data_IF_036733349665
#
_entry.id   IF_036733349665
#
_cell.length_a   1.000
_cell.length_b   1.000
_cell.length_c   1.000
_cell.angle_alpha   90.00
_cell.angle_beta   90.00
_cell.angle_gamma   90.00
#
_symmetry.space_group_name_H-M   'P 1'
#
loop_
_entity.id
_entity.type
_entity.pdbx_description
1 polymer ?
#
# COMPACT_ATOMS: atom_id res chain seq x y z
N UNK A 1 16.14 8.75 25.54
CA UNK A 1 14.81 9.87 25.26
C UNK A 1 13.93 10.11 25.80
N UNK A 2 14.01 11.17 26.53
CA UNK A 2 13.31 11.18 28.08
C UNK A 2 12.51 12.08 27.56
N UNK A 3 12.27 12.92 26.52
CA UNK A 3 11.32 14.23 26.41
C UNK A 3 10.15 13.41 24.96
N UNK A 4 8.69 13.32 25.66
CA UNK A 4 7.83 12.84 24.92
C UNK A 4 7.25 13.64 23.77
N UNK A 5 7.37 15.23 23.69
CA UNK A 5 6.88 16.10 23.99
C UNK A 5 6.72 16.22 22.06
N UNK A 6 7.16 15.07 21.34
CA UNK A 6 7.12 15.22 20.09
C UNK A 6 5.93 14.03 19.65
N UNK A 7 6.18 13.14 20.82
CA UNK A 7 5.01 11.61 19.79
C UNK A 7 3.79 11.74 20.07
N UNK A 8 3.72 12.68 21.78
CA UNK A 8 2.67 13.06 22.08
C UNK A 8 1.66 14.24 21.60
N UNK A 9 2.51 14.92 20.86
CA UNK A 9 1.82 16.30 20.36
C UNK A 9 1.33 15.65 19.22
N UNK A 10 -0.79 16.50 19.00
CA UNK A 10 -1.34 16.18 17.90
C UNK A 10 -1.28 16.50 16.47
N UNK A 11 0.15 17.75 16.65
CA UNK A 11 -0.20 18.77 15.41
C UNK A 11 1.58 17.97 14.70
N UNK A 12 2.00 17.62 15.48
CA UNK A 12 3.80 17.28 15.21
C UNK A 12 3.43 16.17 14.12
N UNK A 13 3.26 15.20 13.75
CA UNK A 13 2.99 14.15 12.21
C UNK A 13 2.46 14.86 11.57
N UNK A 14 1.28 15.83 11.63
CA UNK A 14 0.70 16.39 10.54
C UNK A 14 1.69 17.14 9.66
N UNK A 15 2.36 18.29 10.88
CA UNK A 15 3.77 19.25 10.50
C UNK A 15 4.31 18.52 10.01
N UNK A 16 5.10 17.36 10.20
CA UNK A 16 6.53 16.94 9.77
C UNK A 16 6.23 16.00 8.45
N UNK A 17 5.16 15.17 8.41
CA UNK A 17 4.55 14.87 7.15
C UNK A 17 4.29 15.72 6.27
N UNK A 18 3.85 16.93 6.38
CA UNK A 18 3.62 17.96 5.17
C UNK A 18 4.91 18.30 5.18
N UNK A 19 6.17 18.69 6.07
CA UNK A 19 7.19 19.67 5.68
C UNK A 19 8.28 18.31 4.52
N UNK A 20 8.10 16.88 5.12
CA UNK A 20 8.22 16.24 3.68
C UNK A 20 8.35 16.06 2.76
N UNK A 21 6.36 16.13 2.98
CA UNK A 21 5.92 16.39 1.15
C UNK A 21 6.18 17.92 0.92
N UNK A 22 6.33 18.77 1.11
CA UNK A 22 6.66 20.05 0.78
C UNK A 22 8.59 19.65 0.08
N UNK A 23 8.93 19.03 1.12
CA UNK A 23 10.42 18.88 0.70
C UNK A 23 10.66 17.82 -0.63
N UNK A 24 9.84 16.71 -0.60
CA UNK A 24 10.03 16.39 -1.52
C UNK A 24 9.54 16.34 -2.83
N UNK A 25 8.48 17.40 -2.98
CA UNK A 25 7.94 18.20 -3.85
C UNK A 25 8.95 18.98 -4.60
N UNK A 26 9.33 19.86 -3.50
CA UNK A 26 10.59 21.22 -3.81
C UNK A 26 11.75 20.43 -4.47
N UNK A 27 12.03 19.79 -4.31
CA UNK A 27 13.47 18.54 -4.49
C UNK A 27 13.40 18.19 -6.06
N UNK A 28 11.96 17.79 -6.16
CA UNK A 28 11.49 16.52 -7.63
C UNK A 28 11.21 18.27 -8.35
N UNK A 29 10.52 19.30 -8.16
CA UNK A 29 10.10 20.21 -8.90
C UNK A 29 11.61 20.89 -9.06
N UNK A 30 12.24 21.17 -8.15
CA UNK A 30 14.09 21.97 -8.34
C UNK A 30 14.62 20.67 -9.55
N UNK A 31 14.59 19.78 -9.57
CA UNK A 31 15.35 18.72 -10.32
C UNK A 31 14.95 18.98 -11.87
N UNK A 32 12.76 18.96 -12.20
CA UNK A 32 12.26 19.35 -13.37
C UNK A 32 12.75 20.71 -13.76
N UNK A 33 12.84 21.66 -12.58
CA UNK A 33 13.01 23.29 -12.84
C UNK A 33 14.27 23.50 -13.50
N UNK A 34 15.24 22.60 -13.48
CA UNK A 34 16.50 22.30 -13.48
C UNK A 34 16.52 21.90 -15.30
N UNK A 35 15.79 21.39 -15.74
CA UNK A 35 15.58 21.03 -17.24
C UNK A 35 15.45 21.70 -17.92
N UNK A 36 15.78 21.40 -19.62
CA UNK A 36 14.99 22.47 -20.81
C UNK A 36 13.74 22.77 -20.89
N UNK A 37 13.30 22.22 -20.44
CA UNK A 37 11.68 22.68 -20.26
C UNK A 37 10.89 23.66 -19.49
N UNK A 38 11.45 24.02 -18.57
CA UNK A 38 11.23 25.14 -17.69
C UNK A 38 10.57 25.96 -18.30
N UNK A 39 11.09 26.80 -19.42
CA UNK A 39 10.29 28.11 -19.94
C UNK A 39 9.78 27.87 -20.70
N UNK A 40 9.07 26.58 -21.13
CA UNK A 40 8.39 26.20 -21.89
C UNK A 40 6.80 25.54 -21.06
N UNK A 41 7.06 25.05 -20.01
CA UNK A 41 5.73 24.87 -18.95
C UNK A 41 5.80 26.04 -18.39
N UNK A 42 6.38 26.82 -17.97
CA UNK A 42 6.11 28.05 -17.08
C UNK A 42 5.17 29.10 -17.73
N UNK A 43 5.71 28.94 -19.98
CA UNK A 43 4.90 30.06 -20.54
C UNK A 43 3.31 29.16 -21.07
N UNK A 44 3.53 27.90 -20.86
CA UNK A 44 1.80 27.16 -21.31
C UNK A 44 1.20 27.27 -19.92
N UNK A 45 1.81 27.47 -18.77
CA UNK A 45 0.93 27.28 -17.28
C UNK A 45 0.01 29.30 -17.34
N UNK A 46 0.76 29.94 -18.08
CA UNK A 46 0.23 31.26 -18.04
C UNK A 46 -0.15 31.67 -19.34
N UNK A 47 -0.42 30.78 -20.05
CA UNK A 47 -1.50 31.07 -21.99
C UNK A 47 -2.25 30.27 -21.75
N UNK A 48 -2.77 29.55 -20.93
CA UNK A 48 -4.06 28.37 -20.21
C UNK A 48 -5.49 29.55 -20.82
N UNK A 49 -6.61 29.29 -21.22
CA UNK A 49 -7.45 29.67 -21.64
C UNK A 49 -8.57 29.33 -19.66
N UNK A 50 -8.54 30.36 -19.09
CA UNK A 50 -9.27 29.81 -17.86
C UNK A 50 -10.53 29.25 -17.96
N UNK A 51 -11.04 29.70 -19.08
CA UNK A 51 -12.59 29.40 -19.57
C UNK A 51 -13.18 28.27 -19.93
N UNK A 52 -11.57 27.47 -20.68
CA UNK A 52 -11.73 26.20 -21.11
C UNK A 52 -11.22 24.93 -20.29
N UNK A 53 -10.41 25.55 -19.05
CA UNK A 53 -10.22 25.07 -17.67
C UNK A 53 -11.74 24.51 -17.13
N UNK A 54 -12.13 25.39 -16.79
CA UNK A 54 -13.56 25.76 -15.99
C UNK A 54 -14.56 24.81 -16.67
N UNK A 55 -14.55 24.98 -17.63
CA UNK A 55 -15.65 23.70 -18.14
C UNK A 55 -14.97 22.13 -18.63
N UNK A 56 -13.68 22.03 -18.97
CA UNK A 56 -13.45 21.04 -18.12
C UNK A 56 -13.89 20.63 -16.82
N UNK A 57 -13.08 20.96 -15.94
CA UNK A 57 -13.53 20.99 -14.44
C UNK A 57 -15.11 20.30 -14.25
N UNK A 58 -15.86 21.69 -14.41
CA UNK A 58 -17.35 21.42 -14.76
C UNK A 58 -17.86 19.99 -15.57
N UNK A 59 -17.16 19.70 -16.36
CA UNK A 59 -17.68 18.45 -17.08
C UNK A 59 -16.96 17.05 -16.10
N UNK A 60 -15.97 17.52 -16.08
CA UNK A 60 -15.41 16.11 -14.83
C UNK A 60 -15.85 15.84 -13.91
N UNK A 61 -15.97 17.36 -13.02
CA UNK A 61 -17.41 17.06 -11.58
C UNK A 61 -18.39 16.35 -11.63
N UNK A 62 -19.25 16.20 -13.11
CA UNK A 62 -20.46 15.66 -13.27
C UNK A 62 -20.43 13.67 -13.72
N UNK A 63 -18.85 13.96 -13.56
CA UNK A 63 -18.14 12.29 -13.81
C UNK A 63 -18.31 11.94 -15.10
N UNK A 64 -18.26 12.80 -16.49
CA UNK A 64 -18.05 12.73 -17.87
C UNK A 64 -16.73 12.26 -17.92
N UNK A 65 -16.30 11.14 -18.89
CA UNK A 65 -15.07 11.26 -19.51
C UNK A 65 -14.72 12.15 -20.25
N UNK A 66 -14.12 12.77 -20.01
CA UNK A 66 -13.74 13.67 -20.69
C UNK A 66 -12.39 13.04 -21.53
N UNK A 67 -12.55 13.36 -22.98
CA UNK A 67 -11.65 13.70 -24.08
C UNK A 67 -11.17 14.81 -24.60
N UNK A 68 -10.10 15.30 -24.56
CA UNK A 68 -9.68 16.69 -25.21
C UNK A 68 -9.96 16.57 -26.56
N UNK A 69 -10.72 17.41 -27.47
CA UNK A 69 -11.01 17.26 -28.87
C UNK A 69 -10.47 18.57 -29.08
N UNK A 70 -10.62 19.77 -28.29
CA UNK A 70 -9.67 21.01 -29.17
C UNK A 70 -8.37 20.85 -28.57
N UNK A 71 -7.77 22.09 -29.86
CA UNK A 71 -6.61 21.92 -29.27
C UNK A 71 -6.15 22.80 -27.97
N UNK A 72 -6.83 23.57 -27.92
CA UNK A 72 -7.30 24.47 -26.34
C UNK A 72 -7.45 23.39 -25.01
N UNK A 73 -8.05 22.53 -25.16
CA UNK A 73 -8.42 21.14 -24.30
C UNK A 73 -7.58 20.57 -24.34
N UNK A 74 -6.60 20.06 -25.16
CA UNK A 74 -5.03 19.56 -25.20
C UNK A 74 -3.96 20.07 -24.84
N UNK A 75 -4.20 21.26 -24.72
CA UNK A 75 -2.67 22.28 -23.96
C UNK A 75 -3.20 21.82 -22.35
N UNK A 76 -4.22 22.35 -21.74
CA UNK A 76 -5.16 21.62 -20.47
C UNK A 76 -4.64 20.38 -19.98
N UNK A 77 -4.70 19.26 -20.61
CA UNK A 77 -4.20 17.83 -20.72
C UNK A 77 -2.96 18.04 -20.20
N UNK A 78 -2.12 18.50 -21.59
CA UNK A 78 -0.39 18.49 -21.56
C UNK A 78 0.31 19.04 -20.09
N UNK A 79 -0.73 20.16 -19.65
CA UNK A 79 -0.28 20.69 -18.32
C UNK A 79 -0.48 19.77 -17.29
N UNK A 80 -1.83 19.44 -17.14
CA UNK A 80 -2.03 18.56 -16.07
C UNK A 80 -1.07 16.78 -16.05
N UNK A 81 -0.95 16.66 -17.23
CA UNK A 81 0.21 15.48 -17.46
C UNK A 81 2.03 16.01 -16.66
N UNK A 82 2.05 17.12 -17.24
CA UNK A 82 3.28 18.07 -16.65
C UNK A 82 3.30 18.04 -15.51
N UNK A 83 2.12 18.47 -14.77
CA UNK A 83 2.02 18.56 -13.45
C UNK A 83 1.90 17.13 -12.40
N UNK A 84 1.44 15.94 -13.03
CA UNK A 84 1.27 14.68 -12.84
C UNK A 84 2.56 14.04 -12.55
N UNK A 85 3.66 14.75 -13.50
CA UNK A 85 4.97 14.06 -13.56
C UNK A 85 5.88 14.84 -12.45
N UNK A 86 5.73 16.22 -12.31
CA UNK A 86 6.09 16.35 -10.45
C UNK A 86 5.52 15.79 -9.43
N UNK A 87 4.24 15.55 -9.39
CA UNK A 87 3.50 15.19 -8.50
C UNK A 87 3.89 13.15 -7.91
N UNK A 88 4.93 12.72 -9.10
CA UNK A 88 4.39 11.14 -9.59
C UNK A 88 5.63 10.92 -7.84
N UNK A 89 6.30 11.77 -7.74
CA UNK A 89 7.27 11.30 -6.65
C UNK A 89 7.29 11.76 -5.18
N UNK A 90 5.90 12.66 -5.12
CA UNK A 90 5.18 12.83 -3.86
C UNK A 90 4.40 11.71 -3.05
N UNK A 91 4.84 10.79 -2.00
CA UNK A 91 4.22 9.97 -1.44
C UNK A 91 3.02 10.25 -1.25
N UNK A 92 1.36 9.33 -1.76
CA UNK A 92 0.48 9.29 -1.89
C UNK A 92 -0.40 10.24 -2.42
N UNK A 93 0.84 11.04 -3.48
CA UNK A 93 -0.27 11.83 -4.83
C UNK A 93 -0.95 11.13 -5.20
N UNK A 94 -1.94 11.67 -6.16
CA UNK A 94 -2.93 10.94 -6.91
C UNK A 94 -1.78 10.72 -8.30
N UNK A 95 -0.89 10.86 -8.85
CA UNK A 95 0.01 10.03 -9.58
C UNK A 95 0.82 8.58 -9.10
N UNK A 96 1.10 8.98 -7.60
CA UNK A 96 2.12 7.65 -6.96
C UNK A 96 0.79 6.33 -7.40
N UNK A 97 -0.16 6.82 -6.86
CA UNK A 97 -1.65 6.36 -7.15
C UNK A 97 -1.70 5.41 -8.07
N UNK A 98 -1.83 6.50 -9.05
CA UNK A 98 -1.77 5.98 -10.67
C UNK A 98 -0.86 4.89 -11.00
N UNK A 99 0.63 5.12 -10.54
CA UNK A 99 1.43 3.75 -11.18
C UNK A 99 1.14 2.90 -10.19
N UNK A 100 0.91 2.62 -8.76
CA UNK A 100 1.02 1.71 -8.23
C UNK A 100 -0.45 0.94 -8.87
N UNK A 101 -1.45 1.95 -9.19
CA UNK A 101 -2.52 0.81 -10.59
C UNK A 101 -2.29 0.35 -11.45
N UNK A 102 -1.64 0.61 -12.11
CA UNK A 102 -0.72 0.27 -13.94
C UNK A 102 0.09 -0.52 -13.25
N UNK A 103 1.10 -0.59 -12.22
CA UNK A 103 1.79 -1.80 -11.71
C UNK A 103 0.66 -3.41 -11.82
N UNK A 104 0.08 -2.68 -10.75
CA UNK A 104 -0.85 -3.62 -10.17
C UNK A 104 -1.30 -4.51 -11.95
N UNK A 105 -2.15 -3.74 -12.85
CA UNK A 105 -2.81 -4.05 -13.90
C UNK A 105 -1.80 -4.51 -14.87
N UNK A 106 -0.55 -4.35 -14.93
CA UNK A 106 0.18 -4.99 -15.85
C UNK A 106 0.98 -6.53 -14.92
N UNK A 107 1.11 -6.81 -14.01
CA UNK A 107 0.69 -8.07 -13.04
C UNK A 107 -0.19 -8.54 -13.42
N UNK A 108 -1.33 -8.46 -13.09
CA UNK A 108 -2.86 -9.14 -13.37
C UNK A 108 -2.42 -9.35 -15.19
N UNK A 109 -2.43 -8.31 -16.01
CA UNK A 109 -2.39 -8.78 -17.66
C UNK A 109 -1.43 -9.53 -17.38
N UNK A 110 0.10 -9.78 -16.74
CA UNK A 110 0.69 -11.02 -17.25
C UNK A 110 0.67 -12.53 -16.84
N UNK A 111 0.16 -11.85 -15.31
CA UNK A 111 -0.02 -13.70 -14.35
C UNK A 111 -1.69 -14.20 -14.27
N UNK A 112 -2.45 -13.18 -14.39
CA UNK A 112 -3.92 -13.55 -14.63
C UNK A 112 -4.08 -13.10 -13.64
N UNK A 113 -5.60 -13.31 -12.65
CA UNK A 113 -5.88 -13.43 -11.48
C UNK A 113 -4.62 -13.53 -10.62
N UNK A 114 -5.38 -12.56 -9.29
CA UNK A 114 -4.46 -13.03 -8.36
C UNK A 114 -5.65 -14.34 -7.07
N UNK A 115 -4.35 -15.25 -6.94
CA UNK A 115 -4.87 -16.10 -6.07
C UNK A 115 -5.78 -15.78 -4.72
N UNK A 116 -4.87 -14.77 -4.17
CA UNK A 116 -5.84 -14.51 -2.83
C UNK A 116 -5.47 -13.10 -2.79
N UNK A 117 -6.35 -12.56 -1.75
CA UNK A 117 -6.46 -11.03 -1.72
C UNK A 117 -6.22 -10.92 -0.23
N UNK A 118 -5.21 -10.40 0.93
CA UNK A 118 -5.07 -11.09 2.40
C UNK A 118 -5.08 -9.41 2.81
N UNK A 119 -5.68 -9.36 3.75
CA UNK A 119 -5.70 -8.18 4.98
C UNK A 119 -5.39 -8.68 6.46
N UNK A 120 -4.03 -7.80 6.38
CA UNK A 120 -3.52 -7.27 7.79
C UNK A 120 -4.04 -6.15 8.34
N UNK A 121 -4.67 -6.55 9.71
CA UNK A 121 -5.27 -5.58 9.93
C UNK A 121 -5.00 -5.58 11.98
N UNK A 122 -4.32 -5.42 12.38
CA UNK A 122 -3.76 -5.49 13.72
C UNK A 122 -4.54 -4.71 14.65
N UNK A 123 -5.46 -5.36 15.90
CA UNK A 123 -5.91 -4.54 16.77
C UNK A 123 -5.13 -3.59 17.51
N UNK A 124 -4.87 -2.48 17.20
CA UNK A 124 -4.46 -1.66 17.75
C UNK A 124 -4.72 -1.03 19.50
N UNK A 125 -6.09 -1.30 19.41
CA UNK A 125 -6.57 -0.76 20.81
C UNK A 125 -7.09 -1.65 21.73
N UNK A 126 -6.74 -2.77 21.39
CA UNK A 126 -7.24 -3.68 22.51
C UNK A 126 -5.65 -4.69 22.61
N UNK A 127 -4.44 -4.68 22.02
CA UNK A 127 -3.65 -5.43 21.72
C UNK A 127 -3.08 -4.87 23.29
N UNK A 128 -2.51 -5.75 24.26
CA UNK A 128 -1.69 -5.85 25.26
C UNK A 128 -0.01 -5.21 24.82
N UNK A 129 0.32 -5.62 23.41
CA UNK A 129 1.92 -4.84 23.07
C UNK A 129 1.64 -3.40 22.97
N UNK A 130 0.26 -2.93 21.93
CA UNK A 130 0.77 -1.50 21.87
C UNK A 130 0.09 -0.35 23.28
N UNK A 131 -1.00 -1.54 24.16
CA UNK A 131 -0.50 -0.95 25.34
C UNK A 131 0.47 -0.58 26.17
N UNK A 132 1.26 -1.74 25.97
CA UNK A 132 3.10 -1.40 26.35
C UNK A 132 3.95 -0.46 26.13
N UNK A 133 3.26 -0.53 24.61
CA UNK A 133 4.65 0.55 23.95
C UNK A 133 3.83 2.08 24.09
N UNK A 134 2.42 2.08 24.24
CA UNK A 134 1.87 3.00 24.35
C UNK A 134 2.65 3.89 26.07
N UNK A 135 2.81 2.99 26.86
CA UNK A 135 3.17 3.34 28.28
C UNK A 135 5.12 3.56 28.41
N UNK A 136 5.90 2.94 27.11
CA UNK A 136 7.15 2.53 27.33
C UNK A 136 7.47 1.83 28.12
N UNK A 137 6.85 0.90 28.81
CA UNK A 137 7.31 -0.02 29.38
C UNK A 137 8.12 -1.27 28.96
N UNK A 138 9.55 -1.43 29.38
CA UNK A 138 10.35 -2.17 28.84
C UNK A 138 10.29 -3.47 29.34
N UNK A 139 9.26 -3.99 30.03
CA UNK A 139 8.53 -4.84 30.51
C UNK A 139 7.54 -5.14 29.64
N UNK A 140 7.00 -6.14 28.69
CA UNK A 140 5.70 -6.28 28.53
C UNK A 140 4.81 -7.47 29.38
N UNK A 141 4.09 -6.30 30.85
CA UNK A 141 3.16 -6.99 31.46
C UNK A 141 1.98 -6.97 30.92
N UNK A 142 0.79 -8.12 30.71
CA UNK A 142 -0.29 -8.20 30.52
C UNK A 142 -0.83 -7.71 31.81
N UNK A 143 -0.84 -6.03 32.28
CA UNK A 143 -1.57 -6.03 33.22
C UNK A 143 -2.97 -5.00 32.87
N UNK A 144 -3.61 -6.92 32.80
CA UNK A 144 -4.96 -5.91 32.29
C UNK A 144 -6.36 -5.43 33.67
N UNK A 145 -5.18 -4.74 34.17
CA UNK A 145 -5.92 -4.11 35.49
C UNK A 145 -6.95 -2.34 34.88
N UNK A 146 -6.54 -2.38 33.99
CA UNK A 146 -6.63 -0.90 33.16
C UNK A 146 -8.35 -1.13 32.37
N UNK A 147 -9.19 -0.34 32.66
CA UNK A 147 -10.72 -0.51 31.76
C UNK A 147 -9.91 -0.37 30.46
N UNK A 148 -11.01 -0.42 29.44
CA UNK A 148 -11.16 -0.66 28.00
C UNK A 148 -11.03 0.46 27.43
N UNK A 149 -11.80 1.61 28.65
CA UNK A 149 -11.57 3.44 27.92
C UNK A 149 -9.94 4.05 28.68
N UNK A 150 -9.59 3.41 29.34
CA UNK A 150 -8.02 3.88 30.17
C UNK A 150 -7.38 3.67 29.25
N UNK A 151 -7.41 2.66 28.55
CA UNK A 151 -6.13 1.51 27.29
C UNK A 151 -6.23 2.39 26.29
N UNK A 152 -7.56 3.25 25.68
CA UNK A 152 -7.77 3.81 24.47
C UNK A 152 -7.62 5.39 24.76
N UNK A 153 -7.63 6.00 26.17
CA UNK A 153 -7.10 7.25 26.22
C UNK A 153 -5.77 6.94 26.03
N UNK A 154 -5.38 5.96 26.48
CA UNK A 154 -3.16 6.17 26.80
C UNK A 154 -3.24 5.90 25.18
N UNK A 155 -3.71 4.90 24.80
CA UNK A 155 -3.11 5.04 23.09
C UNK A 155 -3.44 6.16 22.23
N UNK A 156 -4.39 6.82 22.20
CA UNK A 156 -4.76 7.80 21.38
C UNK A 156 -3.64 9.01 22.08
N UNK A 157 -3.53 9.24 23.27
CA UNK A 157 -2.54 10.60 23.37
C UNK A 157 -1.14 10.03 23.21
N UNK A 158 -0.96 8.96 22.30
CA UNK A 158 1.06 8.94 21.84
C UNK A 158 0.22 7.87 20.49
N UNK A 159 0.09 8.52 19.34
CA UNK A 159 -0.17 8.12 18.12
C UNK A 159 1.27 7.33 17.46
N UNK A 160 2.27 7.78 18.05
CA UNK A 160 3.73 6.88 17.66
C UNK A 160 3.32 5.58 18.24
N UNK A 161 2.99 5.10 19.00
CA UNK A 161 2.80 4.14 19.67
C UNK A 161 2.21 2.97 18.75
N UNK A 162 1.13 3.74 18.62
CA UNK A 162 -0.06 3.03 17.64
C UNK A 162 0.97 2.47 16.19
N UNK A 163 1.59 3.43 15.56
CA UNK A 163 2.36 3.51 14.53
C UNK A 163 3.43 2.23 14.78
N UNK A 164 4.19 2.41 15.88
CA UNK A 164 5.12 1.52 16.34
C UNK A 164 4.95 -0.23 15.88
N UNK A 165 3.03 -0.12 17.35
CA UNK A 165 3.19 -1.12 17.08
C UNK A 165 2.66 -2.37 15.90
N UNK A 166 1.93 -1.71 14.93
CA UNK A 166 1.53 -1.78 13.50
C UNK A 166 2.88 -2.46 13.18
N UNK A 167 4.37 -1.55 13.23
CA UNK A 167 5.42 -2.06 12.29
C UNK A 167 5.84 -2.87 13.41
N UNK A 168 5.71 -2.93 14.42
CA UNK A 168 6.09 -4.09 15.38
C UNK A 168 5.35 -5.54 14.86
N UNK A 169 4.13 -5.36 14.68
CA UNK A 169 2.99 -6.56 14.26
C UNK A 169 3.10 -6.82 12.67
N UNK A 170 3.49 -5.94 11.96
CA UNK A 170 3.86 -6.07 10.64
C UNK A 170 5.62 -7.25 10.58
N UNK A 171 6.05 -6.99 11.51
CA UNK A 171 7.80 -7.29 11.76
C UNK A 171 7.55 -8.85 12.37
N UNK A 172 6.54 -9.02 13.51
CA UNK A 172 6.85 -10.13 14.05
C UNK A 172 5.95 -11.17 13.50
N UNK A 173 5.22 -11.07 12.61
CA UNK A 173 4.58 -12.01 11.25
C UNK A 173 6.06 -12.23 10.24
N UNK A 174 7.20 -11.80 10.49
CA UNK A 174 7.62 -11.49 9.53
C UNK A 174 9.60 -11.21 10.29
N UNK A 175 9.89 -12.61 10.70
CA UNK A 175 11.59 -12.72 11.00
C UNK A 175 12.30 -13.77 10.39
N UNK A 176 13.34 -13.47 9.61
CA UNK A 176 14.74 -14.02 9.64
C UNK A 176 15.50 -14.02 7.71
N UNK A 177 15.71 -12.60 7.73
CA UNK A 177 17.38 -12.54 6.99
C UNK A 177 17.62 -13.08 5.76
N UNK A 178 17.60 -12.71 4.29
CA UNK A 178 18.81 -11.65 3.80
C UNK A 178 18.54 -11.06 2.62
N UNK A 179 18.92 -9.88 1.90
CA UNK A 179 19.30 -9.49 0.78
C UNK A 179 18.58 -9.84 -0.67
N UNK A 180 17.89 -8.80 -1.45
CA UNK A 180 18.16 -8.14 -2.68
C UNK A 180 17.88 -7.34 -3.39
N UNK A 181 17.77 -6.16 -3.98
CA UNK A 181 17.08 -5.57 -4.78
C UNK A 181 16.24 -4.54 -4.14
N UNK A 182 16.06 -3.23 -4.00
CA UNK A 182 15.42 -2.32 -5.01
C UNK A 182 15.37 -1.07 -5.11
N UNK A 183 15.75 -0.68 -6.40
CA UNK A 183 15.86 1.06 -6.69
C UNK A 183 15.11 2.09 -5.66
N UNK A 184 15.73 3.45 -5.59
CA UNK A 184 15.93 4.46 -5.01
C UNK A 184 14.37 4.79 -4.41
N UNK A 185 14.15 4.48 -3.16
CA UNK A 185 12.89 5.61 -2.84
C UNK A 185 13.45 5.74 -1.31
N UNK A 186 13.85 6.39 -0.46
CA UNK A 186 14.24 6.73 0.96
C UNK A 186 12.87 5.80 1.84
N UNK A 187 13.57 5.35 2.53
CA UNK A 187 12.68 4.51 3.92
C UNK A 187 11.39 3.87 3.52
N UNK A 188 11.76 3.14 2.62
CA UNK A 188 10.49 2.05 2.78
C UNK A 188 11.37 0.84 3.73
N UNK A 189 11.14 1.07 5.03
CA UNK A 189 10.86 0.09 6.00
C UNK A 189 11.71 -1.48 6.01
N UNK A 190 12.64 -1.60 6.04
CA UNK A 190 13.53 -3.14 5.69
C UNK A 190 12.63 -4.51 6.80
N UNK A 191 11.16 -4.15 6.36
CA UNK A 191 10.47 -4.82 7.50
C UNK A 191 8.94 -5.29 7.12
N UNK A 192 8.98 -5.64 6.05
CA UNK A 192 7.75 -6.71 5.11
C UNK A 192 7.93 -7.73 4.37
N UNK A 193 9.37 -8.04 4.80
CA UNK A 193 10.04 -9.04 3.73
C UNK A 193 9.97 -10.13 4.07
N UNK A 194 9.48 -10.81 4.98
CA UNK A 194 9.50 -12.47 6.06
C UNK A 194 8.61 -12.93 6.04
N UNK A 195 6.96 -12.32 5.53
CA UNK A 195 5.77 -12.87 5.54
C UNK A 195 6.06 -12.98 4.32
N UNK A 196 6.50 -12.74 3.40
CA UNK A 196 6.80 -13.10 1.76
C UNK A 196 7.78 -14.04 1.65
N UNK A 197 8.96 -14.50 2.95
CA UNK A 197 9.53 -15.07 2.96
C UNK A 197 9.33 -16.48 3.61
N UNK A 198 8.81 -16.37 5.16
CA UNK A 198 8.06 -17.84 5.29
C UNK A 198 6.71 -18.21 5.61
N UNK A 199 6.35 -17.20 5.12
CA UNK A 199 4.57 -17.27 5.08
C UNK A 199 4.23 -17.70 3.54
N UNK A 200 5.09 -17.04 3.01
CA UNK A 200 4.53 -17.11 1.49
C UNK A 200 5.75 -18.19 0.17
N UNK A 201 6.42 -18.22 1.33
CA UNK A 201 7.88 -19.06 0.75
C UNK A 201 8.73 -18.46 -0.07
N UNK A 202 8.47 -17.24 -0.47
CA UNK A 202 9.07 -16.30 -1.49
C UNK A 202 10.79 -16.47 -1.20
N UNK A 203 11.79 -16.51 -1.94
CA UNK A 203 13.19 -16.58 -2.08
C UNK A 203 13.66 -17.58 -0.58
N UNK A 204 12.85 -18.76 -0.47
CA UNK A 204 13.12 -19.47 0.67
C UNK A 204 13.34 -20.94 0.29
N UNK A 205 14.12 -21.91 1.18
CA UNK A 205 13.90 -23.21 0.40
C UNK A 205 12.74 -24.41 0.53
N UNK A 206 11.61 -23.51 0.84
CA UNK A 206 10.31 -24.33 1.53
C UNK A 206 9.31 -23.80 0.16
N UNK A 207 7.81 -24.21 0.16
CA UNK A 207 7.23 -23.54 -0.02
C UNK A 207 5.90 -22.44 0.71
N UNK A 208 5.48 -21.93 0.23
CA UNK A 208 4.58 -21.03 1.21
C UNK A 208 3.31 -22.33 1.51
N UNK A 209 2.62 -21.59 2.82
CA UNK A 209 1.44 -21.85 3.37
C UNK A 209 0.53 -21.97 2.36
N UNK A 210 0.32 -21.08 1.12
CA UNK A 210 -0.61 -20.84 0.29
C UNK A 210 0.06 -22.05 -1.15
N UNK A 211 1.03 -22.55 -0.68
CA UNK A 211 1.75 -23.09 -2.25
C UNK A 211 3.03 -22.13 -2.67
N UNK A 212 3.58 -22.72 -3.74
CA UNK A 212 4.77 -22.29 -4.36
C UNK A 212 4.37 -20.39 -4.64
N UNK A 213 4.58 -19.52 -4.21
CA UNK A 213 4.82 -18.56 -4.81
C UNK A 213 5.34 -17.88 -5.94
N UNK A 214 4.20 -17.89 -7.09
CA UNK A 214 4.60 -17.27 -8.41
C UNK A 214 4.72 -15.17 -8.20
N UNK A 215 4.16 -14.35 -7.50
CA UNK A 215 3.92 -13.39 -7.54
C UNK A 215 3.91 -12.75 -6.06
N UNK A 216 3.81 -11.38 -5.84
CA UNK A 216 2.92 -10.58 -4.83
C UNK A 216 2.96 -9.08 -4.80
N UNK A 217 1.96 -9.01 -4.61
CA UNK A 217 1.73 -6.90 -4.76
C UNK A 217 0.87 -6.79 -3.17
N UNK A 218 1.48 -5.24 -2.42
CA UNK A 218 1.61 -5.28 -0.93
C UNK A 218 1.11 -3.18 -1.34
N UNK A 219 0.29 -2.96 -0.43
CA UNK A 219 0.19 -1.50 -0.01
C UNK A 219 -0.17 -1.24 1.54
N UNK A 220 0.40 -0.70 1.99
CA UNK A 220 -0.58 -0.25 3.13
C UNK A 220 -1.37 0.97 3.23
N UNK A 221 -2.64 0.89 3.50
CA UNK A 221 -3.57 2.04 3.23
C UNK A 221 -4.22 2.25 4.94
N UNK A 222 -4.33 3.68 4.91
CA UNK A 222 -5.05 3.92 6.20
C UNK A 222 -6.34 4.41 5.85
N UNK A 223 -7.22 3.10 6.64
CA UNK A 223 -8.89 3.42 6.80
C UNK A 223 -9.08 4.54 7.57
N UNK A 224 -10.42 5.10 7.43
CA UNK A 224 -10.97 6.30 8.02
C UNK A 224 -11.52 5.66 9.47
N UNK A 225 -10.62 4.75 10.18
CA UNK A 225 -11.01 4.55 11.67
C UNK A 225 -9.40 4.05 12.61
N UNK A 226 -8.46 4.89 12.08
CA UNK A 226 -7.55 5.24 12.60
C UNK A 226 -6.88 3.93 12.74
N UNK A 227 -7.14 3.05 12.12
CA UNK A 227 -5.75 1.92 11.95
C UNK A 227 -5.13 1.76 10.45
N UNK A 228 -3.52 0.94 10.59
CA UNK A 228 -3.19 0.90 9.77
C UNK A 228 -3.68 -0.58 9.21
N UNK A 229 -3.66 -0.71 7.77
CA UNK A 229 -4.18 -1.94 7.24
C UNK A 229 -3.41 -2.29 5.96
N UNK A 230 -2.55 -3.35 6.09
CA UNK A 230 -1.99 -4.15 4.79
C UNK A 230 -2.72 -4.58 3.98
N UNK A 231 -2.92 -4.33 2.71
CA UNK A 231 -3.41 -5.32 1.76
C UNK A 231 -2.83 -5.99 1.26
N UNK A 232 -2.52 -7.02 0.78
CA UNK A 232 -1.60 -7.88 -0.30
C UNK A 232 -2.59 -8.96 -1.44
N UNK A 233 -2.43 -8.73 -2.43
CA UNK A 233 -2.22 -9.82 -3.61
C UNK A 233 -1.10 -10.71 -4.11
N UNK A 234 -1.69 -12.22 -4.12
CA UNK A 234 -0.87 -13.16 -4.11
C UNK A 234 -1.33 -14.60 -5.33
N UNK A 235 -0.35 -14.33 -5.98
CA UNK A 235 -0.44 -15.32 -7.49
C UNK A 235 0.45 -16.52 -6.81
N UNK A 236 0.00 -18.15 -7.22
CA UNK A 236 0.26 -19.20 -6.58
C UNK A 236 0.74 -19.72 -7.89
N UNK A 237 2.16 -20.57 -7.95
CA UNK A 237 2.53 -21.16 -9.36
C UNK A 237 1.40 -22.41 -9.25
N UNK A 238 0.75 -22.65 -10.46
CA UNK A 238 0.08 -23.46 -11.01
C UNK A 238 -1.38 -23.36 -10.36
N UNK A 239 -2.11 -22.55 -9.98
CA UNK A 239 -3.19 -22.03 -9.46
C UNK A 239 -4.14 -22.15 -11.18
N UNK A 240 -5.38 -22.48 -10.98
CA UNK A 240 -6.07 -22.67 -12.06
C UNK A 240 -6.89 -20.94 -11.82
N UNK A 241 -7.28 -20.78 -12.97
CA UNK A 241 -7.90 -19.08 -13.13
C UNK A 241 -9.31 -18.98 -12.98
N UNK A 242 -9.90 -18.55 -12.44
CA UNK A 242 -11.20 -18.72 -11.74
C UNK A 242 -11.91 -19.06 -13.39
N UNK A 243 -11.66 -19.04 -14.64
CA UNK A 243 -12.39 -19.68 -15.46
C UNK A 243 -12.06 -21.12 -15.62
N UNK A 244 -10.71 -21.57 -15.80
CA UNK A 244 -10.36 -23.22 -15.57
C UNK A 244 -11.05 -23.98 -13.97
N UNK A 245 -11.17 -22.92 -13.14
CA UNK A 245 -11.89 -23.70 -11.86
C UNK A 245 -13.15 -23.40 -12.40
N UNK A 246 -14.05 -23.12 -12.92
CA UNK A 246 -15.38 -23.00 -13.16
C UNK A 246 -15.68 -24.14 -13.95
N UNK A 247 -14.65 -24.50 -14.98
CA UNK A 247 -15.04 -25.56 -15.79
C UNK A 247 -14.97 -26.63 -15.49
N UNK A 248 -13.81 -26.48 -14.40
CA UNK A 248 -13.41 -27.94 -13.57
C UNK A 248 -14.75 -28.56 -12.76
N UNK A 249 -15.23 -27.08 -12.01
CA UNK A 249 -16.14 -27.11 -11.09
C UNK A 249 -17.76 -27.72 -12.22
N UNK A 250 -17.62 -27.78 -13.28
CA UNK A 250 -18.58 -27.84 -14.17
C UNK A 250 -18.15 -29.00 -14.90
N UNK A 251 -17.25 -29.62 -14.97
CA UNK A 251 -17.55 -31.20 -15.45
C UNK A 251 -17.51 -32.00 -14.53
N UNK A 252 -18.52 -33.03 -14.98
CA UNK A 252 -19.25 -33.85 -13.89
C UNK A 252 -18.46 -35.16 -13.83
N UNK A 253 -17.75 -35.26 -14.98
CA UNK A 253 -16.69 -36.68 -14.46
C UNK A 253 -15.49 -36.68 -14.48
N UNK A 254 -15.17 -35.37 -14.37
CA UNK A 254 -13.42 -34.39 -13.61
C UNK A 254 -12.77 -35.24 -12.77
N UNK A 255 -11.55 -35.17 -12.59
CA UNK A 255 -10.88 -35.37 -11.50
C UNK A 255 -10.79 -34.51 -10.48
N UNK A 256 -11.31 -32.94 -10.56
CA UNK A 256 -11.11 -32.01 -9.61
C UNK A 256 -12.17 -32.15 -8.86
N UNK A 257 -13.64 -32.68 -8.81
CA UNK A 257 -14.70 -33.02 -8.10
C UNK A 257 -14.48 -34.37 -7.47
N UNK A 258 -13.21 -35.17 -8.03
CA UNK A 258 -13.24 -36.56 -7.17
C UNK A 258 -11.74 -36.22 -6.28
N UNK A 259 -11.10 -34.98 -6.26
CA UNK A 259 -10.28 -34.80 -5.80
C UNK A 259 -10.84 -33.94 -4.49
N UNK A 260 -11.49 -33.17 -4.75
CA UNK A 260 -12.04 -31.82 -3.33
C UNK A 260 -12.75 -32.92 -2.45
N UNK A 261 -12.95 -34.49 -2.49
CA UNK A 261 -13.55 -34.99 -1.55
C UNK A 261 -12.19 -35.77 -0.67
N UNK A 262 -11.04 -35.60 -1.15
CA UNK A 262 -10.07 -36.18 -0.69
C UNK A 262 -9.43 -35.07 -0.09
N UNK A 263 -9.82 -34.33 1.37
CA UNK A 263 -9.36 -33.26 1.87
C UNK A 263 -7.74 -32.66 1.46
N UNK A 264 -8.10 -31.07 1.34
CA UNK A 264 -7.01 -30.30 1.13
C UNK A 264 -5.74 -30.42 1.97
N UNK A 265 -5.71 -31.40 2.80
CA UNK A 265 -4.48 -31.63 3.33
C UNK A 265 -4.21 -33.54 3.25
N UNK A 266 -2.81 -33.64 1.94
CA UNK A 266 -3.10 -34.80 1.60
C UNK A 266 -2.48 -36.23 2.79
N UNK A 267 -3.13 -37.04 2.69
CA UNK A 267 -2.59 -38.42 2.69
C UNK A 267 -3.65 -39.51 2.75
N UNK A 268 -4.05 -39.71 1.19
CA UNK A 268 -4.76 -41.25 0.82
C UNK A 268 -3.62 -41.87 0.43
N UNK A 269 -2.96 -43.26 1.34
CA UNK A 269 -2.65 -44.09 1.05
C UNK A 269 -3.49 -45.52 0.17
N UNK A 270 -3.05 -45.86 -0.48
CA UNK A 270 -3.05 -47.18 -1.45
C UNK A 270 -4.69 -47.81 -1.17
#
# INVERSE_FOLDING_TARGET
>A
YHDKRFQTDISFPFVAFSHEQVKSATTKGFAMAESKQRGDIASRILSVDQSVLANIIQRLSKGDSVKPETEEEKKCYQIIHELDHVGSGVRGSMTSKKYLRNELWSLISYLGAPSWYITFAPSDLTHPICFNISQDNETIKPDLKFSNDDRFRKIIRNPVAGAKFFDFMVNICCVLITRTLTCDVCTWSLFVTMFIKHILGVDSDHDGIFGQTAAHYGTVEQQGRLTLHLHMLLWIKGSYSPQEIRDAILDSNGDFQRKENCGIFGECTH
#
